data_IF_804779779356
#
_entry.id   IF_804779779356
#
_cell.length_a   1.000
_cell.length_b   1.000
_cell.length_c   1.000
_cell.angle_alpha   90.00
_cell.angle_beta   90.00
_cell.angle_gamma   90.00
#
_symmetry.space_group_name_H-M   'P 1'
#
loop_
_entity.id
_entity.type
_entity.pdbx_description
1 polymer ?
#
# COMPACT_ATOMS: atom_id res chain seq x y z
N UNK A 1 57.62 28.78 5.14
CA UNK A 1 57.55 28.71 4.34
C UNK A 1 55.74 27.23 4.69
N UNK A 2 54.48 28.19 4.32
CA UNK A 2 53.25 26.80 4.58
C UNK A 2 52.91 26.93 3.33
N UNK A 3 52.98 25.33 3.61
CA UNK A 3 52.42 24.17 2.32
C UNK A 3 50.92 24.61 2.52
N UNK A 4 50.62 24.95 1.06
CA UNK A 4 48.85 25.47 0.26
C UNK A 4 48.19 24.31 0.08
N UNK A 5 47.50 24.75 0.98
CA UNK A 5 45.98 23.57 1.24
C UNK A 5 45.27 22.91 0.02
N UNK A 6 46.19 23.28 -1.31
CA UNK A 6 45.39 23.05 -2.73
C UNK A 6 45.79 20.98 -2.54
N UNK A 7 47.73 21.39 -1.75
CA UNK A 7 48.09 20.27 -1.92
C UNK A 7 47.64 18.81 -0.80
N UNK A 8 47.13 19.90 -0.14
CA UNK A 8 46.50 18.55 1.31
C UNK A 8 45.41 18.03 0.41
N UNK A 9 44.60 19.14 -0.22
CA UNK A 9 43.46 18.26 -0.77
C UNK A 9 43.66 17.73 -2.19
N UNK A 10 44.64 17.63 -2.80
CA UNK A 10 44.98 16.60 -3.68
C UNK A 10 45.48 15.00 -3.62
N UNK A 11 46.01 15.13 -2.21
CA UNK A 11 46.29 13.93 -1.52
C UNK A 11 45.56 13.30 -1.06
N UNK A 12 44.05 14.26 -0.51
CA UNK A 12 44.01 13.44 0.29
C UNK A 12 42.50 12.60 -1.06
N UNK A 13 42.43 13.20 -1.80
CA UNK A 13 41.81 12.09 -2.96
C UNK A 13 42.46 11.24 -3.77
N UNK A 14 44.17 11.55 -3.72
CA UNK A 14 44.51 10.52 -4.00
C UNK A 14 44.70 9.44 -2.90
N UNK A 15 44.77 9.41 -1.83
CA UNK A 15 44.76 8.33 -0.81
C UNK A 15 43.31 7.70 -0.36
N UNK A 16 42.27 8.11 -1.05
CA UNK A 16 40.99 7.52 -1.09
C UNK A 16 40.35 6.82 -2.74
N UNK A 17 41.76 6.71 -3.24
CA UNK A 17 41.81 5.87 -4.51
C UNK A 17 42.40 4.80 -4.44
N UNK A 18 42.56 3.91 -3.36
CA UNK A 18 42.75 2.80 -3.15
C UNK A 18 42.48 1.30 -3.91
N UNK A 19 43.15 0.41 -4.84
CA UNK A 19 42.95 0.20 -6.01
C UNK A 19 41.78 -0.85 -6.18
N UNK A 20 40.83 -0.75 -6.88
CA UNK A 20 40.24 -1.61 -7.93
C UNK A 20 39.36 -1.37 -8.18
N UNK A 21 39.56 -1.21 -9.56
CA UNK A 21 38.03 -1.78 -10.93
C UNK A 21 39.17 -1.07 -11.77
N UNK A 22 39.63 -1.89 -13.28
CA UNK A 22 40.06 -0.90 -14.51
C UNK A 22 38.65 -0.44 -15.18
N UNK A 23 38.58 1.14 -15.27
CA UNK A 23 37.67 1.91 -15.80
C UNK A 23 38.40 1.67 -17.07
N UNK A 24 36.97 0.99 -17.94
CA UNK A 24 36.98 0.62 -19.25
C UNK A 24 37.77 1.84 -19.75
N UNK A 25 38.79 1.59 -20.92
CA UNK A 25 39.26 2.39 -21.55
C UNK A 25 38.26 3.69 -22.51
N UNK A 26 37.64 2.85 -22.69
CA UNK A 26 36.39 3.70 -23.48
C UNK A 26 35.76 4.98 -22.25
N UNK A 27 35.36 4.54 -21.34
CA UNK A 27 35.18 5.26 -19.90
C UNK A 27 35.90 6.03 -19.23
N UNK A 28 37.51 6.06 -19.11
CA UNK A 28 38.27 6.89 -19.41
C UNK A 28 38.54 8.03 -20.10
N UNK A 29 38.18 7.45 -21.54
CA UNK A 29 38.37 8.74 -22.55
C UNK A 29 37.56 9.45 -22.79
N UNK A 30 36.05 8.58 -22.49
CA UNK A 30 34.70 9.97 -22.50
C UNK A 30 34.88 10.71 -21.11
N UNK A 31 35.44 10.33 -20.38
CA UNK A 31 35.86 11.03 -18.51
C UNK A 31 36.45 12.23 -19.29
N UNK A 32 37.98 11.77 -19.71
CA UNK A 32 38.89 13.03 -20.38
C UNK A 32 38.13 13.55 -21.42
N UNK A 33 37.41 13.39 -22.48
CA UNK A 33 36.77 14.05 -23.71
C UNK A 33 36.06 15.20 -23.02
N UNK A 34 34.71 14.29 -21.75
CA UNK A 34 34.00 15.25 -21.66
C UNK A 34 34.35 16.91 -21.07
N UNK A 35 36.00 16.53 -19.63
CA UNK A 35 36.95 17.23 -19.36
C UNK A 35 37.26 18.35 -20.43
N UNK A 36 37.82 17.60 -21.21
CA UNK A 36 38.76 18.87 -22.63
C UNK A 36 37.55 19.49 -23.01
N UNK A 37 36.45 18.86 -23.61
CA UNK A 37 35.26 19.70 -24.40
C UNK A 37 35.08 20.95 -23.43
N UNK A 38 34.56 20.57 -21.68
CA UNK A 38 33.97 21.51 -21.36
C UNK A 38 35.11 22.72 -20.73
N UNK A 39 36.87 22.24 -20.70
CA UNK A 39 37.76 23.33 -20.66
C UNK A 39 37.94 24.13 -22.11
N UNK A 40 37.91 23.49 -22.93
CA UNK A 40 37.72 23.84 -24.83
C UNK A 40 37.21 25.00 -24.65
N UNK A 41 35.53 24.87 -24.06
CA UNK A 41 34.19 25.70 -24.33
C UNK A 41 34.44 26.73 -23.61
N UNK A 42 35.02 26.72 -22.05
CA UNK A 42 35.26 27.93 -21.05
C UNK A 42 36.54 28.39 -21.41
N UNK A 43 37.62 28.15 -22.12
CA UNK A 43 38.92 28.63 -22.80
C UNK A 43 38.05 29.69 -23.72
N UNK A 44 37.57 29.40 -24.74
CA UNK A 44 36.85 30.13 -26.13
C UNK A 44 35.96 31.36 -25.52
N UNK A 45 35.34 30.93 -24.15
CA UNK A 45 34.66 31.57 -23.54
C UNK A 45 35.26 33.10 -23.14
N UNK A 46 36.21 32.56 -22.47
CA UNK A 46 37.18 33.51 -21.42
C UNK A 46 37.88 34.50 -22.52
N UNK A 47 38.46 33.77 -23.33
CA UNK A 47 39.73 34.04 -24.39
C UNK A 47 38.49 34.09 -25.74
N UNK A 48 37.67 34.92 -26.48
CA UNK A 48 37.23 35.63 -27.95
C UNK A 48 38.20 35.68 -28.66
N UNK A 49 38.58 34.77 -29.50
CA UNK A 49 39.35 35.14 -30.80
C UNK A 49 39.14 36.52 -30.79
N UNK A 50 39.82 37.55 -31.12
CA UNK A 50 39.75 38.60 -32.18
C UNK A 50 40.14 38.35 -33.20
N UNK A 51 39.42 37.99 -33.82
CA UNK A 51 39.85 37.91 -35.58
C UNK A 51 39.26 39.36 -35.91
N UNK A 52 40.54 40.32 -35.95
CA UNK A 52 40.22 41.59 -36.33
C UNK A 52 40.20 41.38 -37.90
N UNK A 53 39.22 42.70 -38.37
CA UNK A 53 39.23 43.29 -39.35
C UNK A 53 39.03 42.26 -41.18
N UNK A 54 37.86 42.89 -41.73
CA UNK A 54 36.95 44.31 -41.90
C UNK A 54 36.12 44.02 -43.21
N UNK A 55 35.02 44.24 -43.20
CA UNK A 55 34.11 45.72 -43.95
C UNK A 55 32.55 44.31 -43.89
N UNK A 56 31.31 44.95 -44.50
CA UNK A 56 31.20 46.99 -44.78
C UNK A 56 29.84 47.05 -43.71
N UNK A 57 29.51 47.99 -43.23
CA UNK A 57 28.57 49.08 -43.31
C UNK A 57 27.26 49.02 -43.46
N UNK A 58 26.63 49.88 -42.65
CA UNK A 58 25.42 50.49 -42.26
C UNK A 58 24.06 49.68 -41.57
N UNK A 59 23.42 50.47 -41.12
CA UNK A 59 23.00 51.72 -40.91
C UNK A 59 22.19 51.78 -39.38
N UNK A 60 22.45 52.61 -38.37
CA UNK A 60 21.45 53.68 -37.63
C UNK A 60 20.49 53.23 -37.56
N UNK A 61 19.40 53.65 -35.75
CA UNK A 61 19.91 54.77 -35.45
C UNK A 61 19.37 54.50 -33.61
N UNK A 62 19.66 55.37 -33.02
CA UNK A 62 18.77 56.02 -31.34
C UNK A 62 18.26 54.59 -30.72
N UNK A 63 18.31 54.60 -29.25
CA UNK A 63 18.98 56.23 -28.52
C UNK A 63 18.85 55.52 -27.32
N UNK A 64 19.46 56.43 -26.12
CA UNK A 64 19.46 56.90 -24.88
C UNK A 64 19.46 55.46 -23.38
N UNK A 65 21.10 56.24 -23.46
CA UNK A 65 21.53 56.43 -21.64
C UNK A 65 21.71 55.13 -21.28
N UNK A 66 22.86 55.01 -20.82
CA UNK A 66 23.57 55.56 -19.39
C UNK A 66 22.99 55.09 -18.15
N UNK A 67 23.51 54.45 -16.99
CA UNK A 67 24.60 54.34 -16.52
C UNK A 67 24.11 53.33 -15.23
N UNK A 68 25.32 52.19 -15.25
CA UNK A 68 26.55 52.86 -14.61
C UNK A 68 26.74 51.25 -14.45
N UNK A 69 28.27 50.65 -14.47
CA UNK A 69 28.96 49.64 -13.86
C UNK A 69 30.18 49.70 -13.56
N UNK A 70 30.84 50.29 -12.77
CA UNK A 70 32.40 50.51 -12.57
C UNK A 70 33.07 49.47 -13.07
N UNK A 71 34.22 49.69 -13.92
CA UNK A 71 35.63 49.28 -13.98
C UNK A 71 36.43 48.92 -12.55
N UNK A 72 36.42 48.14 -11.55
CA UNK A 72 37.39 47.46 -11.23
C UNK A 72 37.13 46.35 -11.18
N UNK A 73 38.32 45.33 -11.23
CA UNK A 73 39.65 45.40 -11.07
C UNK A 73 40.28 44.45 -11.79
N UNK A 74 41.61 44.27 -11.40
CA UNK A 74 42.49 43.27 -12.00
C UNK A 74 42.35 42.02 -11.36
N UNK A 75 41.37 40.92 -11.86
CA UNK A 75 41.56 39.69 -11.40
C UNK A 75 42.75 38.53 -11.57
N UNK A 76 43.73 38.72 -10.84
CA UNK A 76 44.99 38.01 -11.06
C UNK A 76 44.68 36.69 -11.67
N UNK A 77 45.29 36.20 -12.50
CA UNK A 77 44.61 35.04 -13.31
C UNK A 77 44.96 33.40 -11.98
N UNK A 78 45.47 34.09 -11.14
CA UNK A 78 45.08 33.06 -9.98
C UNK A 78 43.50 32.79 -9.58
N UNK A 79 42.75 34.62 -9.04
CA UNK A 79 41.28 34.53 -8.76
C UNK A 79 40.79 33.77 -9.55
N UNK A 80 40.47 34.11 -11.33
CA UNK A 80 40.15 33.14 -12.06
C UNK A 80 40.04 31.88 -11.90
N UNK A 81 41.34 31.24 -11.92
CA UNK A 81 41.64 29.89 -11.72
C UNK A 81 40.79 29.62 -10.70
N UNK A 82 40.86 30.11 -9.28
CA UNK A 82 40.79 29.91 -7.96
C UNK A 82 38.92 30.12 -8.05
N UNK A 83 38.12 30.74 -8.95
CA UNK A 83 36.83 30.27 -9.08
C UNK A 83 36.44 29.46 -10.21
N UNK A 84 37.10 29.42 -11.48
CA UNK A 84 36.98 27.88 -12.31
C UNK A 84 37.23 26.91 -11.37
N UNK A 85 38.18 26.72 -10.68
CA UNK A 85 38.13 25.16 -10.04
C UNK A 85 37.25 25.18 -8.59
N UNK A 86 36.59 26.65 -8.21
CA UNK A 86 35.50 26.54 -7.76
C UNK A 86 34.31 26.11 -8.29
N UNK A 87 33.94 26.59 -9.56
CA UNK A 87 33.13 26.63 -10.83
C UNK A 87 33.18 24.71 -11.19
N UNK A 88 34.30 24.57 -11.26
CA UNK A 88 34.18 23.00 -11.99
C UNK A 88 33.92 21.96 -10.14
N UNK A 89 34.11 22.11 -9.13
CA UNK A 89 34.02 21.56 -8.29
C UNK A 89 32.61 21.99 -7.47
N UNK A 90 31.82 22.42 -8.15
CA UNK A 90 31.03 22.46 -7.44
C UNK A 90 29.56 21.89 -8.50
N UNK A 91 30.36 21.70 -9.43
CA UNK A 91 29.04 21.01 -10.98
C UNK A 91 28.71 19.82 -10.32
N UNK A 92 27.04 19.81 -10.49
CA UNK A 92 26.01 18.52 -9.77
C UNK A 92 26.53 17.49 -10.16
N UNK A 93 26.98 17.88 -11.47
CA UNK A 93 27.38 15.96 -11.76
C UNK A 93 28.41 15.36 -11.26
N UNK A 94 29.52 15.73 -10.55
CA UNK A 94 30.54 15.74 -9.72
C UNK A 94 30.00 15.32 -8.26
N UNK A 95 28.75 16.16 -7.48
CA UNK A 95 28.08 16.12 -6.52
C UNK A 95 27.18 14.44 -6.51
N UNK A 96 26.56 14.62 -7.92
CA UNK A 96 25.85 13.36 -8.08
C UNK A 96 26.12 12.11 -7.72
N UNK A 97 27.44 12.16 -7.51
CA UNK A 97 27.96 10.08 -6.89
C UNK A 97 28.37 11.05 -5.52
N UNK A 98 28.98 12.14 -4.76
CA UNK A 98 29.82 11.86 -3.45
C UNK A 98 28.88 12.77 -2.36
N UNK A 99 27.39 13.36 -2.46
CA UNK A 99 26.74 14.05 -2.05
C UNK A 99 25.97 12.46 -1.10
N UNK A 100 25.59 12.10 -1.78
CA UNK A 100 24.57 10.85 -0.92
C UNK A 100 25.61 9.75 0.23
N UNK A 101 26.34 10.23 0.60
CA UNK A 101 27.27 9.32 1.69
C UNK A 101 27.20 10.10 2.96
N UNK A 102 26.62 11.78 3.23
CA UNK A 102 27.23 12.21 4.54
C UNK A 102 25.78 12.85 5.16
N UNK A 103 24.96 12.97 4.57
CA UNK A 103 23.53 13.04 4.98
C UNK A 103 22.22 12.86 4.19
N UNK A 104 22.36 11.49 3.57
CA UNK A 104 20.98 10.90 3.06
C UNK A 104 20.33 10.98 4.39
N UNK A 105 19.30 11.24 4.62
CA UNK A 105 18.03 11.54 5.47
C UNK A 105 17.49 10.44 4.23
N UNK A 106 17.57 9.00 4.39
CA UNK A 106 16.92 8.05 3.91
C UNK A 106 16.02 7.17 4.84
N UNK A 107 15.48 6.13 4.24
CA UNK A 107 14.49 5.10 4.94
C UNK A 107 15.14 4.25 6.04
N UNK A 108 16.70 3.73 5.92
CA UNK A 108 17.67 3.05 6.68
C UNK A 108 17.96 4.24 7.74
N UNK A 109 18.51 5.34 7.12
CA UNK A 109 18.48 6.53 8.43
C UNK A 109 17.63 6.97 9.48
N UNK A 110 16.46 6.77 9.07
CA UNK A 110 15.20 7.25 10.13
C UNK A 110 15.02 6.09 10.99
N UNK A 111 15.18 4.48 10.20
CA UNK A 111 14.94 3.36 11.55
C UNK A 111 16.33 3.11 12.02
N UNK A 112 17.23 3.59 11.82
CA UNK A 112 18.42 3.71 12.31
C UNK A 112 18.43 4.68 13.69
N UNK A 113 17.90 5.80 13.57
CA UNK A 113 17.47 7.15 14.43
C UNK A 113 16.43 6.70 15.68
N UNK A 114 15.58 6.18 14.92
CA UNK A 114 14.59 5.89 15.94
C UNK A 114 14.85 4.48 16.80
N UNK A 115 15.89 3.62 16.19
CA UNK A 115 16.44 2.58 17.49
C UNK A 115 17.13 3.23 18.29
N UNK A 116 18.06 4.38 17.82
CA UNK A 116 19.37 4.73 18.96
C UNK A 116 18.26 5.58 20.13
N UNK A 117 17.10 6.51 19.37
CA UNK A 117 16.60 7.61 20.37
C UNK A 117 15.38 7.22 20.67
N UNK A 118 15.14 6.07 21.53
CA UNK A 118 13.86 5.36 22.09
C UNK A 118 13.22 6.57 22.77
N UNK A 119 13.63 7.77 23.47
CA UNK A 119 13.27 8.42 24.27
C UNK A 119 12.72 9.81 23.59
N UNK A 120 12.77 10.13 22.34
CA UNK A 120 12.21 10.84 21.83
C UNK A 120 11.12 10.83 21.01
N UNK A 121 10.12 11.52 21.14
CA UNK A 121 8.52 11.63 20.38
C UNK A 121 9.03 11.66 19.16
N UNK A 122 8.51 10.06 18.01
CA UNK A 122 8.65 9.30 16.99
C UNK A 122 8.39 10.37 16.05
N UNK A 123 7.22 11.12 16.43
CA UNK A 123 6.42 12.56 14.99
C UNK A 123 7.37 13.26 15.06
N UNK A 124 7.90 13.83 16.01
CA UNK A 124 9.08 15.11 16.03
C UNK A 124 9.79 14.76 14.98
N UNK A 125 10.21 13.59 14.75
CA UNK A 125 11.40 13.01 14.11
C UNK A 125 10.39 13.22 12.56
N UNK A 126 9.07 13.09 12.11
CA UNK A 126 8.71 12.79 10.97
C UNK A 126 8.45 14.55 10.57
N UNK A 127 8.72 15.50 11.67
CA UNK A 127 8.07 16.89 11.22
C UNK A 127 9.30 17.68 10.98
N UNK A 128 10.42 17.01 11.61
CA UNK A 128 11.88 17.20 11.23
C UNK A 128 12.31 17.03 10.24
N UNK A 129 11.91 15.91 8.96
CA UNK A 129 11.68 15.05 8.16
C UNK A 129 11.24 15.87 7.19
N UNK A 130 10.23 16.64 7.76
CA UNK A 130 8.96 16.90 6.53
C UNK A 130 10.19 18.57 6.46
N UNK A 131 10.53 19.49 7.43
CA UNK A 131 11.25 20.56 7.18
C UNK A 131 12.40 20.42 6.15
N UNK A 132 12.85 19.15 6.64
CA UNK A 132 14.23 18.99 5.23
C UNK A 132 13.88 18.48 4.15
N UNK A 133 12.38 18.36 4.13
CA UNK A 133 11.57 17.90 2.45
C UNK A 133 12.22 16.88 2.18
N UNK A 134 12.25 16.00 3.09
CA UNK A 134 12.61 14.38 2.85
C UNK A 134 11.72 13.30 3.76
N UNK A 135 10.65 13.60 3.93
CA UNK A 135 9.41 13.42 4.49
C UNK A 135 8.99 12.06 3.54
N UNK A 136 8.62 10.65 4.01
CA UNK A 136 8.04 10.00 2.73
C UNK A 136 6.68 9.13 3.46
N UNK A 137 6.00 8.47 3.00
CA UNK A 137 5.26 7.56 3.44
C UNK A 137 5.85 6.07 4.27
N UNK A 138 6.53 5.70 3.39
CA UNK A 138 7.41 4.85 4.63
C UNK A 138 7.83 4.97 5.78
N UNK A 139 8.48 6.59 5.96
CA UNK A 139 8.71 7.18 7.22
C UNK A 139 7.70 7.01 8.43
N UNK A 140 7.11 7.60 7.75
CA UNK A 140 5.76 8.53 8.53
C UNK A 140 4.91 6.38 9.13
N UNK A 141 4.95 5.31 8.07
CA UNK A 141 4.72 4.01 8.90
C UNK A 141 5.94 3.79 9.75
N UNK A 142 7.20 3.77 9.71
CA UNK A 142 7.53 3.62 10.93
C UNK A 142 7.59 4.13 12.08
N UNK A 143 7.85 5.33 12.16
CA UNK A 143 7.25 6.34 12.85
C UNK A 143 5.96 6.23 13.77
N UNK A 144 5.12 5.78 13.37
CA UNK A 144 3.70 5.23 13.31
C UNK A 144 4.22 3.50 14.32
N UNK A 145 4.80 3.10 13.71
CA UNK A 145 4.92 1.90 14.27
C UNK A 145 5.48 1.84 15.36
N UNK A 146 6.46 2.36 15.70
CA UNK A 146 7.41 2.77 16.79
C UNK A 146 6.45 3.58 17.93
N UNK A 147 5.80 4.16 17.50
CA UNK A 147 4.59 4.54 18.48
C UNK A 147 3.73 4.07 19.09
N UNK A 148 3.57 3.06 18.40
CA UNK A 148 2.65 2.06 18.25
C UNK A 148 2.57 1.01 19.54
N UNK A 149 4.07 0.52 19.30
CA UNK A 149 5.15 -0.23 20.12
C UNK A 149 5.11 0.38 21.88
N UNK A 150 5.43 1.45 21.69
CA UNK A 150 5.82 1.95 22.45
C UNK A 150 3.90 1.79 23.58
N UNK A 151 3.03 2.32 23.17
CA UNK A 151 1.77 1.75 23.87
C UNK A 151 1.47 0.41 24.29
N UNK A 152 1.56 -0.44 23.57
CA UNK A 152 1.70 -2.26 23.91
C UNK A 152 1.56 -2.36 25.37
N UNK A 153 2.94 -1.94 25.92
CA UNK A 153 2.98 -2.19 27.68
C UNK A 153 2.35 -1.36 28.40
N UNK A 154 1.41 -0.19 28.02
CA UNK A 154 0.53 0.32 29.03
C UNK A 154 -0.80 -0.09 29.32
N UNK A 155 -1.43 0.38 30.26
CA UNK A 155 -2.15 -0.04 30.62
C UNK A 155 -3.55 1.04 29.71
N UNK A 156 -4.74 0.79 29.66
CA UNK A 156 -5.82 0.76 28.61
C UNK A 156 -6.11 2.80 29.06
N UNK A 157 -5.60 3.09 30.16
CA UNK A 157 -5.91 4.49 30.85
C UNK A 157 -4.68 5.16 30.26
N UNK A 158 -3.71 5.00 30.37
CA UNK A 158 -2.06 5.17 30.14
C UNK A 158 -2.24 5.67 28.73
N UNK A 159 -2.44 4.58 28.10
CA UNK A 159 -2.55 4.35 26.56
C UNK A 159 -3.29 5.59 25.75
N UNK A 160 -4.43 5.76 26.36
CA UNK A 160 -5.39 6.79 25.86
C UNK A 160 -4.74 8.13 26.44
N UNK A 161 -4.68 7.93 27.54
CA UNK A 161 -3.42 9.55 28.00
C UNK A 161 -2.50 9.62 26.74
N UNK A 162 -1.47 9.04 26.97
CA UNK A 162 -1.02 9.21 25.61
C UNK A 162 -1.26 9.22 24.73
N UNK A 163 -2.29 8.78 23.77
CA UNK A 163 -2.73 9.11 22.60
C UNK A 163 -3.34 10.61 22.39
N UNK A 164 -4.23 10.89 23.36
CA UNK A 164 -4.54 11.99 23.85
C UNK A 164 -3.60 13.25 23.48
N UNK A 165 -2.14 13.35 24.64
CA UNK A 165 -1.17 13.76 24.76
C UNK A 165 -0.04 14.10 23.21
N UNK A 166 0.20 13.32 22.83
CA UNK A 166 0.75 13.36 21.61
C UNK A 166 -0.03 13.88 20.54
N UNK A 167 -1.23 12.96 19.89
CA UNK A 167 -1.86 13.34 19.09
C UNK A 167 -1.67 12.46 17.35
N UNK A 168 -0.80 11.52 17.48
CA UNK A 168 0.29 10.90 16.94
C UNK A 168 -0.83 10.68 15.51
N UNK A 169 -1.78 10.35 15.45
CA UNK A 169 -3.08 9.87 14.30
C UNK A 169 -2.75 11.40 13.76
N UNK A 170 -3.72 12.22 14.41
CA UNK A 170 -3.81 13.84 13.59
C UNK A 170 -2.93 14.63 12.92
N UNK A 171 -1.12 14.37 13.66
CA UNK A 171 -0.77 15.23 13.20
C UNK A 171 -0.09 14.71 12.25
N UNK A 172 0.07 12.68 12.09
CA UNK A 172 0.62 12.42 10.50
C UNK A 172 -0.75 12.57 9.82
N UNK A 173 -1.93 12.37 10.06
CA UNK A 173 -2.49 12.64 8.32
C UNK A 173 -2.76 14.29 8.53
N UNK A 174 -2.69 15.08 9.47
CA UNK A 174 -2.70 16.71 8.78
C UNK A 174 -1.05 17.00 8.01
N UNK A 175 0.16 16.04 8.24
CA UNK A 175 1.46 15.77 7.34
C UNK A 175 0.75 15.32 5.98
N UNK A 176 0.39 14.28 6.72
CA UNK A 176 -0.39 13.50 4.67
C UNK A 176 -0.80 14.90 4.03
N UNK A 177 -2.16 15.30 4.84
CA UNK A 177 -3.24 16.48 3.58
C UNK A 177 -2.52 17.62 3.12
N UNK A 178 -1.23 18.16 4.28
CA UNK A 178 -0.68 19.08 3.80
C UNK A 178 0.31 19.42 3.02
N UNK A 179 1.62 18.02 3.10
CA UNK A 179 2.21 17.47 1.87
C UNK A 179 1.80 17.20 0.79
N UNK A 180 0.31 17.23 0.66
CA UNK A 180 -0.24 16.90 -0.76
C UNK A 180 0.30 15.45 -1.09
N UNK A 181 0.99 14.40 -0.23
CA UNK A 181 1.76 13.33 -0.96
C UNK A 181 0.73 12.16 -0.88
N UNK A 182 -0.31 12.07 -0.50
CA UNK A 182 -1.77 11.71 -0.79
C UNK A 182 -2.06 11.98 -2.81
N UNK A 183 -1.85 13.09 -3.09
CA UNK A 183 -2.56 13.61 -4.40
C UNK A 183 -1.19 13.56 -5.48
N UNK A 184 -0.01 14.34 -5.26
CA UNK A 184 1.03 14.78 -6.00
C UNK A 184 1.44 13.88 -7.16
N UNK A 185 1.54 12.81 -7.18
CA UNK A 185 2.31 11.70 -7.97
C UNK A 185 1.40 10.16 -7.80
N UNK A 186 1.72 9.14 -9.06
CA UNK A 186 0.78 8.39 -9.12
C UNK A 186 2.43 7.23 -8.15
N UNK A 187 3.19 7.66 -7.70
CA UNK A 187 4.33 6.92 -7.09
C UNK A 187 4.04 6.48 -5.47
N UNK A 188 3.46 8.07 -5.65
CA UNK A 188 2.78 7.86 -3.72
C UNK A 188 1.58 7.63 -3.20
N UNK A 189 0.43 7.34 -4.57
CA UNK A 189 -0.69 6.47 -4.41
C UNK A 189 -0.37 5.06 -4.31
N UNK A 190 0.93 4.85 -5.17
CA UNK A 190 1.50 3.43 -5.74
C UNK A 190 1.91 3.04 -4.22
N UNK A 191 2.77 3.91 -3.23
CA UNK A 191 2.92 3.94 -1.73
C UNK A 191 2.23 3.64 -1.03
N UNK A 192 0.94 4.42 -1.30
CA UNK A 192 -0.04 4.61 0.04
C UNK A 192 -0.53 2.61 -0.10
N UNK A 193 -0.77 2.41 -0.91
CA UNK A 193 -1.61 1.29 -2.07
C UNK A 193 -0.19 -0.02 -1.19
N UNK A 194 0.63 0.13 -1.59
CA UNK A 194 1.82 -0.80 -1.13
C UNK A 194 1.91 -0.91 0.28
N UNK A 195 2.16 0.46 0.84
CA UNK A 195 2.14 0.67 2.79
C UNK A 195 0.82 0.08 3.75
N UNK A 196 0.30 -0.89 3.12
CA UNK A 196 -0.97 -0.91 4.11
C UNK A 196 -0.89 -1.05 5.62
N UNK A 197 0.40 -1.09 6.22
CA UNK A 197 0.82 -1.25 7.42
C UNK A 197 0.55 0.44 8.06
N UNK A 198 0.69 1.33 7.08
CA UNK A 198 0.32 2.75 7.46
C UNK A 198 -0.99 2.97 7.74
N UNK A 199 -2.15 2.92 7.00
CA UNK A 199 -3.75 2.43 7.53
C UNK A 199 -3.69 1.54 8.65
N UNK A 200 -3.05 0.59 8.74
CA UNK A 200 -3.62 -0.40 9.66
C UNK A 200 -3.23 0.40 11.09
N UNK A 201 -2.19 0.96 11.24
CA UNK A 201 -1.76 1.90 12.81
C UNK A 201 -2.16 3.24 12.59
N UNK A 202 -2.39 3.86 11.47
CA UNK A 202 -2.76 5.44 11.86
C UNK A 202 -4.06 5.04 12.10
N UNK A 203 -5.33 4.74 11.26
CA UNK A 203 -7.10 4.39 11.25
C UNK A 203 -6.94 4.13 12.92
N UNK A 204 -6.73 3.36 13.64
CA UNK A 204 -6.61 3.09 15.12
C UNK A 204 -6.61 4.15 15.91
N UNK A 205 -5.52 4.71 15.49
CA UNK A 205 -5.02 6.32 16.30
C UNK A 205 -5.98 7.18 16.01
N UNK A 206 -6.01 7.73 14.91
CA UNK A 206 -7.24 8.38 14.95
C UNK A 206 -8.61 8.60 15.39
N UNK A 207 -9.35 7.38 15.15
CA UNK A 207 -10.34 7.08 15.61
C UNK A 207 -10.12 7.28 17.25
N UNK A 208 -9.36 6.29 17.91
CA UNK A 208 -9.20 6.45 19.46
C UNK A 208 -9.19 8.58 19.92
N UNK A 209 -8.40 8.71 19.07
CA UNK A 209 -8.22 10.68 19.42
C UNK A 209 -9.74 11.49 18.75
N UNK A 210 -10.94 10.67 18.42
CA UNK A 210 -12.13 11.36 18.13
C UNK A 210 -11.81 11.72 16.87
N UNK A 211 -10.97 11.53 15.67
CA UNK A 211 -10.70 12.64 14.53
C UNK A 211 -11.33 11.88 13.36
N UNK A 212 -12.27 10.47 13.67
CA UNK A 212 -12.67 9.62 12.59
C UNK A 212 -13.56 10.82 11.70
N UNK A 213 -13.89 11.78 11.86
CA UNK A 213 -14.75 12.91 10.22
C UNK A 213 -13.63 13.07 9.64
N UNK A 214 -12.01 13.65 9.93
CA UNK A 214 -11.32 13.27 9.06
C UNK A 214 -11.00 12.18 8.44
N UNK A 215 -11.44 11.12 8.35
CA UNK A 215 -11.22 10.33 7.74
C UNK A 215 -12.34 9.64 6.64
N UNK A 216 -13.15 9.92 7.39
CA UNK A 216 -14.33 9.84 5.81
C UNK A 216 -14.26 11.14 5.33
N UNK A 217 -14.09 12.72 5.53
CA UNK A 217 -14.11 13.31 4.44
C UNK A 217 -12.98 12.93 3.71
N UNK A 218 -11.78 12.63 4.31
CA UNK A 218 -11.01 11.74 3.40
C UNK A 218 -11.04 10.68 2.39
N UNK A 219 -12.03 9.90 2.78
CA UNK A 219 -12.40 8.63 2.09
C UNK A 219 -13.37 9.45 0.80
N UNK A 220 -14.49 10.90 1.28
CA UNK A 220 -15.04 11.41 -0.10
C UNK A 220 -14.71 11.89 -0.90
N UNK A 221 -13.14 12.48 -0.53
CA UNK A 221 -12.38 13.55 -1.79
C UNK A 221 -12.55 12.78 -2.78
N UNK A 222 -12.48 13.13 -4.09
CA UNK A 222 -12.53 12.78 -5.06
C UNK A 222 -10.83 13.24 -5.58
N UNK A 223 -10.47 12.17 -6.20
CA UNK A 223 -8.76 12.40 -6.71
C UNK A 223 -9.50 12.77 -7.92
N UNK A 224 -9.59 13.89 -8.62
CA UNK A 224 -9.11 14.66 -9.91
C UNK A 224 -7.42 14.35 -9.95
N UNK A 225 -7.32 13.18 -10.45
CA UNK A 225 -5.52 13.06 -10.94
C UNK A 225 -5.78 13.42 -12.39
N UNK A 226 -5.05 14.46 -12.78
CA UNK A 226 -5.01 14.88 -14.46
C UNK A 226 -4.15 13.50 -14.61
N UNK A 227 -4.55 12.83 -15.85
CA UNK A 227 -3.87 11.86 -15.73
C UNK A 227 -3.31 12.75 -17.05
N UNK A 228 -2.07 12.68 -17.35
CA UNK A 228 -1.53 13.31 -18.67
C UNK A 228 -1.80 12.17 -19.73
N UNK A 229 -2.80 13.13 -21.15
CA UNK A 229 -3.30 12.65 -21.87
C UNK A 229 -2.32 11.44 -22.38
N UNK A 230 -2.96 10.48 -22.15
CA UNK A 230 -2.77 9.49 -22.72
C UNK A 230 -1.87 9.56 -24.09
N UNK A 231 -0.61 9.08 -24.79
CA UNK A 231 -0.69 9.24 -25.94
C UNK A 231 -1.29 8.93 -27.17
N UNK A 232 -1.93 9.58 -27.52
CA UNK A 232 -3.03 9.85 -28.44
C UNK A 232 -2.88 7.67 -29.42
N UNK A 233 -3.56 7.01 -29.29
CA UNK A 233 -3.19 6.02 -29.62
C UNK A 233 -4.17 4.92 -28.82
N UNK A 234 -4.28 5.28 -27.49
CA UNK A 234 -5.02 3.96 -26.85
C UNK A 234 -6.63 4.25 -26.77
N UNK A 235 -7.03 2.83 -27.26
CA UNK A 235 -8.91 2.61 -27.65
C UNK A 235 -9.35 2.90 -26.77
N UNK A 236 -10.90 3.79 -27.22
CA UNK A 236 -11.81 4.44 -26.45
C UNK A 236 -12.69 3.38 -25.44
N UNK A 237 -12.47 2.83 -24.44
CA UNK A 237 -13.06 1.82 -24.13
C UNK A 237 -11.94 1.15 -22.30
N UNK A 238 -10.49 1.46 -22.07
CA UNK A 238 -10.24 1.78 -21.26
C UNK A 238 -10.19 2.29 -20.20
N UNK A 239 -11.06 1.29 -19.49
CA UNK A 239 -11.36 2.27 -17.86
C UNK A 239 -10.42 2.71 -16.90
N UNK A 240 -10.40 3.64 -16.61
CA UNK A 240 -9.32 4.89 -15.83
C UNK A 240 -8.57 3.28 -14.85
N UNK A 241 -7.76 2.91 -14.79
CA UNK A 241 -7.05 2.37 -13.98
C UNK A 241 -7.51 2.46 -12.02
N UNK A 242 -8.51 1.38 -11.96
CA UNK A 242 -8.98 1.10 -11.15
C UNK A 242 -8.11 1.00 -9.56
N UNK A 243 -7.14 0.83 -9.83
CA UNK A 243 -5.90 0.54 -8.85
C UNK A 243 -6.07 2.05 -7.74
N UNK A 244 -6.24 3.14 -8.79
CA UNK A 244 -5.72 4.46 -7.78
C UNK A 244 -6.59 4.90 -6.50
N UNK A 245 -7.92 3.69 -6.83
CA UNK A 245 -8.62 4.53 -5.74
C UNK A 245 -9.06 3.09 -4.90
N UNK A 246 -7.53 1.83 -4.69
CA UNK A 246 -7.69 0.70 -3.95
C UNK A 246 -7.23 1.44 -2.72
N UNK A 247 -6.41 1.95 -2.33
CA UNK A 247 -6.24 2.58 -1.36
C UNK A 247 -7.77 3.10 -0.06
N UNK A 248 -8.26 3.43 -0.36
CA UNK A 248 -9.91 3.95 -0.31
C UNK A 248 -10.70 2.52 0.56
N UNK A 249 -10.09 1.48 -0.21
CA UNK A 249 -10.77 0.45 0.28
C UNK A 249 -10.16 -0.02 1.47
N UNK A 250 -8.46 -0.03 1.10
CA UNK A 250 -8.09 -0.51 2.42
C UNK A 250 -7.88 0.90 3.78
N UNK A 251 -8.16 1.74 3.36
CA UNK A 251 -8.88 2.72 4.23
C UNK A 251 -9.55 2.08 5.36
N UNK A 252 -11.05 2.19 4.16
CA UNK A 252 -12.10 1.40 4.96
C UNK A 252 -12.27 -0.09 5.68
N UNK A 253 -11.30 -0.78 5.20
CA UNK A 253 -10.88 -1.58 5.75
C UNK A 253 -10.55 -1.56 7.13
N UNK A 254 -9.66 -0.85 7.49
CA UNK A 254 -8.56 -0.32 8.73
C UNK A 254 -9.63 0.49 9.24
N UNK A 255 -11.12 0.98 8.98
CA UNK A 255 -11.53 1.83 9.65
C UNK A 255 -12.58 0.57 10.39
N UNK A 256 -13.09 -0.40 9.83
CA UNK A 256 -13.66 -1.76 10.01
C UNK A 256 -12.81 -2.47 11.07
N UNK A 257 -11.42 -2.58 11.03
CA UNK A 257 -11.06 -3.16 11.85
C UNK A 257 -10.93 -2.27 12.82
N UNK A 258 -10.59 -1.27 12.79
CA UNK A 258 -10.34 -0.75 14.08
C UNK A 258 -11.26 -0.80 14.89
N UNK A 259 -12.92 -0.57 13.95
CA UNK A 259 -14.22 -0.81 15.19
C UNK A 259 -14.30 -1.75 15.47
N UNK A 260 -13.80 -2.92 15.16
CA UNK A 260 -14.62 -4.11 15.82
C UNK A 260 -13.25 -4.51 17.15
N UNK A 261 -12.16 -3.87 16.80
CA UNK A 261 -11.06 -3.88 18.50
C UNK A 261 -11.12 -2.62 18.73
N UNK A 262 -12.30 -1.97 19.29
CA UNK A 262 -12.39 -0.85 19.92
C UNK A 262 -12.77 -1.65 21.31
N UNK A 263 -12.00 -1.34 22.43
CA UNK A 263 -11.80 -1.01 23.85
C UNK A 263 -12.19 -2.89 24.22
N UNK A 264 -11.90 -3.82 23.37
CA UNK A 264 -11.60 -4.81 23.88
C UNK A 264 -13.09 -5.68 23.75
N UNK A 265 -14.11 -4.53 23.56
CA UNK A 265 -15.73 -5.38 23.44
C UNK A 265 -15.54 -5.20 22.12
N UNK A 266 -15.60 -6.32 21.44
CA UNK A 266 -16.06 -6.97 19.69
C UNK A 266 -16.94 -7.35 19.79
N UNK A 267 -17.86 -5.77 19.38
CA UNK A 267 -19.16 -4.88 18.85
C UNK A 267 -19.13 -5.00 17.51
N UNK A 268 -19.51 -5.67 16.68
CA UNK A 268 -19.39 -5.91 15.53
C UNK A 268 -20.78 -4.65 14.49
N UNK A 269 -20.88 -3.76 15.48
CA UNK A 269 -22.59 -2.95 14.99
C UNK A 269 -21.42 -2.14 14.20
N UNK A 270 -20.72 -1.03 15.23
CA UNK A 270 -19.83 -0.47 14.45
C UNK A 270 -19.60 -0.40 13.13
N UNK A 271 -18.90 -1.52 13.16
CA UNK A 271 -18.69 -1.80 11.61
C UNK A 271 -19.35 -2.46 10.75
N UNK A 272 -20.47 -2.78 10.87
CA UNK A 272 -21.73 -2.89 10.23
C UNK A 272 -22.17 -1.28 9.65
N UNK A 273 -22.03 -0.63 10.52
CA UNK A 273 -22.42 1.17 9.86
C UNK A 273 -21.67 1.27 9.86
N UNK A 274 -20.17 1.61 9.68
CA UNK A 274 -19.10 1.87 9.15
C UNK A 274 -18.98 1.48 7.45
N UNK A 275 -19.57 0.02 7.38
CA UNK A 275 -19.41 0.04 5.97
C UNK A 275 -20.68 0.70 4.97
N UNK A 276 -22.12 0.27 6.09
CA UNK A 276 -23.00 1.04 5.56
C UNK A 276 -22.84 2.50 5.40
N UNK A 277 -22.53 2.79 5.95
CA UNK A 277 -22.17 4.81 5.31
C UNK A 277 -21.07 4.83 4.35
N UNK A 278 -20.14 3.77 4.39
CA UNK A 278 -19.37 3.86 2.77
C UNK A 278 -20.33 3.49 1.63
N UNK A 279 -21.24 2.52 1.55
CA UNK A 279 -22.13 2.54 0.70
C UNK A 279 -22.96 3.24 0.34
N UNK A 280 -23.84 4.43 1.39
CA UNK A 280 -24.45 5.07 1.34
C UNK A 280 -23.87 6.61 0.74
N UNK A 281 -22.16 7.17 0.94
CA UNK A 281 -21.37 7.82 0.26
C UNK A 281 -21.30 7.17 -1.29
N UNK A 282 -20.93 6.28 -1.44
CA UNK A 282 -20.82 5.47 -2.47
C UNK A 282 -22.03 5.46 -3.59
N UNK A 283 -23.46 5.68 -3.29
CA UNK A 283 -24.80 5.17 -3.78
C UNK A 283 -25.11 7.44 -3.67
N UNK A 284 -24.81 7.76 -3.13
CA UNK A 284 -24.75 9.60 -3.60
C UNK A 284 -23.75 9.67 -4.78
N UNK A 285 -22.30 9.71 -4.37
CA UNK A 285 -21.49 9.95 -5.78
C UNK A 285 -21.91 8.92 -7.26
N UNK A 286 -22.49 8.06 -7.03
CA UNK A 286 -23.20 7.60 -8.33
C UNK A 286 -24.18 8.13 -8.55
N UNK A 287 -25.43 8.61 -7.97
CA UNK A 287 -26.42 9.60 -8.13
C UNK A 287 -26.48 10.42 -9.27
N UNK A 288 -25.23 11.36 -8.25
CA UNK A 288 -24.84 12.46 -8.56
C UNK A 288 -23.71 12.14 -10.37
N UNK A 289 -22.91 11.50 -10.26
CA UNK A 289 -21.83 11.52 -11.71
C UNK A 289 -21.90 9.77 -12.09
N UNK A 290 -22.74 9.65 -12.97
CA UNK A 290 -23.34 8.42 -13.91
C UNK A 290 -21.85 6.65 -13.72
N UNK A 291 -21.04 7.67 -13.98
CA UNK A 291 -19.47 6.60 -14.45
C UNK A 291 -18.37 6.20 -12.81
N UNK A 292 -19.28 7.01 -11.82
CA UNK A 292 -17.96 6.85 -10.52
C UNK A 292 -17.75 5.24 -9.89
N UNK A 293 -18.21 4.61 -10.33
CA UNK A 293 -18.99 3.41 -9.31
C UNK A 293 -17.31 2.44 -9.20
N UNK A 294 -16.28 2.67 -9.62
CA UNK A 294 -14.90 2.27 -9.24
C UNK A 294 -14.37 3.14 -8.83
N UNK A 295 -14.48 4.36 -8.25
CA UNK A 295 -13.92 5.16 -7.35
C UNK A 295 -13.97 4.73 -5.96
N UNK A 296 -15.07 3.77 -5.74
CA UNK A 296 -14.90 3.38 -4.19
C UNK A 296 -15.32 1.73 -3.86
N UNK A 297 -13.80 1.32 -4.18
CA UNK A 297 -13.51 -0.62 -3.95
C UNK A 297 -14.07 -0.97 -2.48
N UNK A 298 -15.15 -0.62 -2.09
CA UNK A 298 -16.02 -1.38 -0.60
C UNK A 298 -16.01 -2.58 -0.72
N UNK A 299 -16.20 -3.35 -1.66
CA UNK A 299 -16.19 -4.89 -1.24
C UNK A 299 -14.66 -5.75 -0.81
N UNK A 300 -13.25 -5.44 -0.80
CA UNK A 300 -12.59 -5.64 -0.30
C UNK A 300 -12.78 -5.69 1.25
N UNK A 301 -13.61 -4.51 2.02
CA UNK A 301 -13.71 -4.41 3.30
C UNK A 301 -14.90 -4.82 3.34
N UNK A 302 -16.03 -5.25 2.84
CA UNK A 302 -17.22 -5.87 2.92
C UNK A 302 -16.57 -7.32 3.05
N UNK A 303 -15.62 -8.03 2.38
CA UNK A 303 -15.44 -9.42 1.69
C UNK A 303 -14.39 -9.48 3.37
N UNK A 304 -13.53 -8.43 4.27
CA UNK A 304 -12.89 -8.98 5.61
C UNK A 304 -14.14 -8.90 6.93
N UNK A 305 -15.27 -8.31 6.67
CA UNK A 305 -16.35 -8.44 7.66
C UNK A 305 -16.52 -9.84 7.43
N UNK A 306 -17.34 -10.25 6.24
CA UNK A 306 -17.80 -11.56 5.94
C UNK A 306 -16.89 -12.92 6.19
N UNK A 307 -15.72 -12.66 6.27
CA UNK A 307 -14.34 -13.34 7.40
C UNK A 307 -14.47 -13.04 8.73
N UNK A 308 -14.42 -12.14 8.91
CA UNK A 308 -14.92 -11.63 11.00
C UNK A 308 -15.83 -12.48 11.21
N UNK A 309 -17.23 -12.70 10.50
CA UNK A 309 -18.18 -13.38 11.18
C UNK A 309 -18.25 -14.70 10.85
N UNK A 310 -17.62 -15.05 9.72
CA UNK A 310 -16.98 -16.74 9.73
C UNK A 310 -16.60 -17.33 10.59
N UNK A 311 -14.89 -16.76 10.69
CA UNK A 311 -13.99 -17.01 11.96
C UNK A 311 -14.16 -16.52 12.87
N UNK A 312 -15.09 -15.91 13.88
CA UNK A 312 -15.40 -15.50 15.15
C UNK A 312 -16.31 -16.23 15.50
N UNK A 313 -16.71 -16.35 16.69
CA UNK A 313 -17.67 -16.74 17.77
C UNK A 313 -17.98 -15.74 18.46
N UNK A 314 -19.64 -16.22 19.04
CA UNK A 314 -19.93 -15.01 19.90
C UNK A 314 -20.35 -13.75 19.64
N UNK A 315 -19.99 -13.86 18.11
CA UNK A 315 -20.91 -12.36 17.75
C UNK A 315 -22.46 -12.02 17.67
N UNK A 316 -22.91 -13.28 17.50
CA UNK A 316 -23.89 -13.46 17.27
C UNK A 316 -25.39 -12.85 18.18
N UNK A 317 -24.80 -12.61 19.96
CA UNK A 317 -25.79 -12.50 20.16
C UNK A 317 -25.46 -10.81 20.55
N UNK A 318 -24.49 -10.19 19.65
CA UNK A 318 -23.93 -8.65 19.56
C UNK A 318 -24.39 -8.13 18.86
N UNK A 319 -24.33 -8.40 17.73
CA UNK A 319 -24.93 -7.85 16.21
C UNK A 319 -26.66 -7.50 16.56
N UNK A 320 -27.30 -6.37 15.96
CA UNK A 320 -28.28 -6.06 15.57
C UNK A 320 -28.62 -7.11 14.18
N UNK A 321 -29.62 -8.08 14.83
CA UNK A 321 -30.10 -8.69 13.31
C UNK A 321 -30.50 -7.47 11.88
N UNK A 322 -31.06 -6.75 11.80
CA UNK A 322 -31.61 -5.68 11.62
C UNK A 322 -30.41 -4.90 10.37
N UNK A 323 -29.08 -4.73 11.02
CA UNK A 323 -27.81 -4.15 10.59
C UNK A 323 -27.42 -5.04 9.60
N UNK A 324 -27.42 -6.02 9.78
CA UNK A 324 -27.43 -7.59 9.56
C UNK A 324 -27.44 -8.08 8.14
N UNK A 325 -28.86 -7.99 8.33
CA UNK A 325 -29.67 -8.35 7.25
C UNK A 325 -29.72 -7.49 6.64
N UNK A 326 -29.51 -5.84 6.74
CA UNK A 326 -29.40 -4.57 5.80
C UNK A 326 -27.56 -4.59 4.77
N UNK A 327 -26.84 -5.03 5.82
CA UNK A 327 -25.53 -5.63 4.83
C UNK A 327 -25.96 -6.35 4.20
N UNK A 328 -26.24 -7.66 4.30
CA UNK A 328 -26.54 -8.90 3.32
C UNK A 328 -27.08 -9.21 2.05
N UNK A 329 -28.48 -7.82 2.19
CA UNK A 329 -28.86 -7.62 1.35
C UNK A 329 -28.02 -6.50 0.19
N UNK A 330 -27.45 -5.62 0.91
CA UNK A 330 -26.88 -4.47 0.41
C UNK A 330 -25.46 -4.98 -0.26
N UNK A 331 -24.79 -6.18 0.17
CA UNK A 331 -23.45 -7.30 -0.20
C UNK A 331 -23.61 -7.49 -1.47
N UNK A 332 -24.81 -8.10 -2.28
CA UNK A 332 -26.05 -8.39 -3.45
C UNK A 332 -25.04 -7.13 -4.29
N UNK A 333 -25.11 -6.01 -4.48
CA UNK A 333 -24.51 -4.87 -4.93
C UNK A 333 -23.28 -4.27 -4.89
N UNK A 334 -22.95 -4.75 -3.80
CA UNK A 334 -21.81 -4.43 -3.80
C UNK A 334 -20.48 -4.66 -4.78
N UNK A 335 -20.43 -5.96 -5.31
CA UNK A 335 -19.74 -6.61 -6.13
C UNK A 335 -20.43 -6.88 -7.39
N UNK A 336 -19.74 -7.08 -8.57
CA UNK A 336 -20.09 -7.68 -9.39
C UNK A 336 -20.74 -9.29 -9.34
N UNK A 337 -21.72 -9.52 -10.16
CA UNK A 337 -22.10 -10.50 -9.93
C UNK A 337 -20.90 -11.55 -10.40
N UNK A 338 -20.87 -12.73 -9.33
CA UNK A 338 -19.23 -13.86 -9.18
C UNK A 338 -19.31 -14.26 -8.07
N UNK A 339 -18.73 -15.54 -8.43
CA UNK A 339 -18.23 -16.51 -6.78
C UNK A 339 -17.93 -16.06 -5.80
N UNK A 340 -17.10 -15.11 -6.08
CA UNK A 340 -16.82 -14.50 -4.65
C UNK A 340 -18.06 -13.89 -3.57
N UNK A 341 -18.78 -13.45 -4.64
CA UNK A 341 -19.58 -12.66 -3.81
C UNK A 341 -20.74 -13.69 -3.49
N UNK A 342 -21.43 -14.69 -4.55
CA UNK A 342 -22.17 -15.54 -4.21
C UNK A 342 -21.78 -16.73 -2.71
N UNK A 343 -20.03 -16.88 -2.99
CA UNK A 343 -19.99 -17.54 -1.60
C UNK A 343 -19.71 -16.41 0.07
N UNK A 344 -19.62 -15.00 -0.26
CA UNK A 344 -19.95 -14.47 1.25
C UNK A 344 -21.17 -14.25 1.41
N UNK A 345 -21.90 -14.31 0.03
CA UNK A 345 -23.43 -14.57 0.80
C UNK A 345 -23.86 -15.76 1.50
N UNK A 346 -23.46 -17.05 0.73
CA UNK A 346 -23.91 -17.95 1.13
C UNK A 346 -23.02 -18.34 2.63
N UNK A 347 -21.77 -17.75 2.79
CA UNK A 347 -21.34 -17.76 4.42
C UNK A 347 -22.70 -17.02 5.16
N UNK A 348 -22.75 -15.44 5.24
CA UNK A 348 -23.31 -14.66 5.92
C UNK A 348 -24.56 -15.39 6.33
N UNK A 349 -25.38 -16.50 5.15
CA UNK A 349 -26.80 -16.70 5.48
C UNK A 349 -26.52 -18.13 6.44
N UNK A 350 -25.48 -18.94 6.33
CA UNK A 350 -25.50 -19.59 7.01
C UNK A 350 -25.10 -19.62 8.42
N UNK A 351 -24.70 -18.54 8.33
CA UNK A 351 -24.53 -17.64 10.38
C UNK A 351 -25.44 -16.68 10.85
N UNK A 352 -26.31 -17.12 9.35
CA UNK A 352 -27.34 -15.80 10.22
C UNK A 352 -27.96 -15.29 11.62
N UNK A 353 -27.85 -14.75 12.47
CA UNK A 353 -27.81 -14.33 13.93
C UNK A 353 -29.62 -14.67 14.78
N UNK A 354 -30.68 -15.10 14.01
CA UNK A 354 -31.67 -15.56 14.16
C UNK A 354 -32.30 -16.73 12.94
N UNK A 355 -31.70 -16.47 11.98
CA UNK A 355 -32.29 -17.66 10.53
C UNK A 355 -31.37 -18.09 9.72
N UNK A 356 -30.61 -18.64 10.54
CA UNK A 356 -29.47 -19.30 9.38
C UNK A 356 -30.08 -20.59 8.38
N UNK A 357 -29.88 -20.30 7.44
CA UNK A 357 -29.87 -21.04 6.24
C UNK A 357 -28.89 -21.36 5.41
N UNK A 358 -29.16 -22.60 4.94
CA UNK A 358 -28.25 -23.40 4.15
C UNK A 358 -28.38 -23.41 3.09
N UNK A 359 -29.46 -22.43 2.49
CA UNK A 359 -30.38 -22.99 1.10
C UNK A 359 -29.13 -22.39 -0.31
N UNK A 360 -28.40 -21.19 -0.14
CA UNK A 360 -27.76 -20.49 -0.72
C UNK A 360 -26.47 -21.29 -0.57
N UNK A 361 -25.70 -21.94 0.22
CA UNK A 361 -24.27 -22.78 0.69
C UNK A 361 -24.66 -24.02 -0.14
N UNK A 362 -25.88 -24.56 0.01
CA UNK A 362 -26.28 -25.73 -0.92
C UNK A 362 -26.22 -25.41 -2.56
N UNK A 363 -26.99 -24.23 -3.02
CA UNK A 363 -27.31 -24.25 -4.10
C UNK A 363 -25.73 -23.68 -4.92
N UNK A 364 -25.37 -22.85 -4.00
CA UNK A 364 -23.27 -22.96 -4.39
C UNK A 364 -22.86 -24.31 -4.58
N UNK A 365 -23.14 -25.11 -3.66
CA UNK A 365 -22.04 -26.07 -3.95
C UNK A 365 -22.88 -27.17 -5.13
N UNK A 366 -24.35 -26.86 -5.38
CA UNK A 366 -24.37 -28.06 -6.48
C UNK A 366 -24.07 -27.54 -7.87
N UNK A 367 -24.10 -25.94 -8.02
CA UNK A 367 -23.55 -25.11 -8.93
C UNK A 367 -21.97 -25.09 -9.73
N UNK A 368 -21.31 -25.46 -7.97
CA UNK A 368 -19.79 -26.18 -8.51
C UNK A 368 -19.91 -27.26 -8.89
N UNK A 369 -20.43 -28.20 -8.27
CA UNK A 369 -19.77 -29.43 -8.30
C UNK A 369 -20.99 -30.72 -9.15
N UNK A 370 -21.90 -30.26 -9.03
CA UNK A 370 -22.88 -30.43 -10.91
C UNK A 370 -22.21 -30.71 -11.69
N UNK A 371 -21.59 -31.94 -12.61
CA UNK A 371 -22.01 -31.99 -14.26
C UNK A 371 -22.98 -31.23 -15.27
N UNK A 372 -23.59 -30.73 -14.63
CA UNK A 372 -24.62 -30.28 -15.71
C UNK A 372 -24.91 -28.68 -15.43
N UNK A 373 -23.88 -28.26 -14.58
CA UNK A 373 -23.86 -26.51 -14.38
C UNK A 373 -23.16 -26.22 -15.02
N UNK A 374 -23.43 -25.20 -16.33
CA UNK A 374 -22.58 -24.64 -17.12
C UNK A 374 -21.65 -23.39 -16.55
N UNK A 375 -22.47 -23.15 -15.40
CA UNK A 375 -22.61 -21.63 -15.24
C UNK A 375 -21.16 -20.98 -14.41
N UNK A 376 -20.21 -21.78 -13.60
CA UNK A 376 -18.83 -21.81 -13.16
C UNK A 376 -17.73 -22.20 -13.95
N UNK A 377 -16.93 -21.22 -13.88
CA UNK A 377 -15.70 -21.63 -15.18
C UNK A 377 -14.63 -23.06 -13.71
N UNK A 378 -13.82 -23.65 -14.39
CA UNK A 378 -12.90 -24.40 -13.69
C UNK A 378 -12.02 -23.63 -12.77
N UNK A 379 -11.88 -21.76 -12.75
CA UNK A 379 -11.46 -21.34 -11.92
C UNK A 379 -11.81 -21.11 -10.81
N UNK A 380 -13.53 -21.15 -10.45
CA UNK A 380 -14.06 -20.95 -9.39
C UNK A 380 -13.51 -22.21 -8.33
N UNK A 381 -14.07 -23.57 -9.22
CA UNK A 381 -13.51 -24.98 -8.40
C UNK A 381 -12.00 -24.68 -7.95
N UNK A 382 -11.37 -24.23 -8.68
CA UNK A 382 -9.55 -23.81 -8.24
C UNK A 382 -9.73 -22.69 -7.33
N UNK A 383 -10.40 -21.73 -7.30
CA UNK A 383 -10.29 -20.62 -6.20
C UNK A 383 -11.13 -21.31 -4.87
N UNK A 384 -11.65 -22.34 -5.10
CA UNK A 384 -12.40 -23.16 -4.04
C UNK A 384 -11.42 -24.49 -3.49
N UNK A 385 -10.64 -24.91 -4.46
CA UNK A 385 -9.87 -25.73 -3.88
C UNK A 385 -8.78 -25.72 -3.72
N UNK A 386 -8.00 -23.97 -3.50
CA UNK A 386 -6.96 -23.94 -3.77
C UNK A 386 -6.25 -24.65 -2.44
N UNK A 387 -5.12 -25.40 -3.40
CA UNK A 387 -4.40 -26.42 -2.52
C UNK A 387 -3.12 -26.03 -1.28
N UNK A 388 -2.54 -24.57 -1.98
CA UNK A 388 -1.47 -23.99 -1.33
C UNK A 388 -1.64 -22.84 -0.04
N UNK A 389 -2.86 -23.23 0.33
CA UNK A 389 -3.64 -22.22 1.76
C UNK A 389 -4.58 -23.08 2.64
N UNK A 390 -3.36 -24.28 3.23
CA UNK A 390 -4.57 -25.41 3.83
C UNK A 390 -5.42 -24.55 5.22
N UNK A 391 -5.77 -23.10 5.27
CA UNK A 391 -6.27 -22.37 6.21
C UNK A 391 -7.20 -22.05 5.05
N UNK A 392 -7.14 -21.78 4.27
CA UNK A 392 -8.56 -21.59 2.68
C UNK A 392 -9.06 -23.29 2.87
N UNK A 393 -8.73 -24.25 2.62
CA UNK A 393 -8.99 -25.27 2.50
C UNK A 393 -9.64 -25.50 3.71
N UNK A 394 -9.38 -25.51 4.63
CA UNK A 394 -10.21 -25.72 6.35
C UNK A 394 -11.19 -25.48 6.51
N UNK A 395 -11.17 -23.57 5.83
CA UNK A 395 -12.13 -22.84 6.02
C UNK A 395 -13.49 -23.07 4.86
N UNK A 396 -12.74 -24.05 4.17
CA UNK A 396 -14.16 -24.49 2.97
C UNK A 396 -14.45 -26.00 3.39
N UNK A 397 -14.07 -27.00 3.82
CA UNK A 397 -13.91 -28.16 4.59
C UNK A 397 -15.07 -27.32 5.91
N UNK A 398 -15.12 -26.82 6.88
CA UNK A 398 -15.97 -26.49 7.61
C UNK A 398 -17.18 -26.12 6.96
N UNK A 399 -16.80 -25.28 5.68
CA UNK A 399 -18.16 -24.35 5.02
C UNK A 399 -19.01 -25.63 4.99
N UNK A 400 -19.02 -26.97 3.89
CA UNK A 400 -19.28 -27.61 3.86
C UNK A 400 -19.54 -28.67 5.10
N UNK A 401 -19.33 -28.99 5.80
CA UNK A 401 -19.55 -29.10 7.60
C UNK A 401 -20.84 -28.45 8.09
N UNK A 402 -20.60 -27.34 8.10
CA UNK A 402 -21.47 -26.74 8.69
C UNK A 402 -23.10 -26.09 7.74
N UNK A 403 -22.74 -26.88 6.62
CA UNK A 403 -23.74 -26.69 5.60
C UNK A 403 -24.47 -28.14 5.36
N UNK A 404 -23.87 -29.00 6.00
CA UNK A 404 -24.27 -30.85 5.74
C UNK A 404 -25.27 -30.64 7.12
N UNK A 405 -24.57 -30.00 8.57
CA UNK A 405 -25.12 -30.12 9.67
C UNK A 405 -26.27 -29.04 9.80
N UNK A 406 -26.43 -28.14 8.76
CA UNK A 406 -27.76 -27.42 9.39
C UNK A 406 -28.95 -28.03 8.30
N UNK A 407 -28.37 -28.84 7.53
CA UNK A 407 -29.53 -29.69 6.03
C UNK A 407 -29.87 -30.77 7.20
N UNK A 408 -28.93 -31.29 7.65
CA UNK A 408 -29.88 -32.08 8.90
C UNK A 408 -30.55 -31.70 9.73
N UNK A 409 -29.93 -30.97 10.70
CA UNK A 409 -31.28 -30.37 11.29
C UNK A 409 -32.75 -30.00 11.00
N UNK A 410 -32.71 -29.61 9.43
CA UNK A 410 -33.57 -29.26 8.80
C UNK A 410 -34.36 -30.34 8.37
N UNK A 411 -34.02 -31.81 8.50
CA UNK A 411 -34.47 -32.87 8.53
C UNK A 411 -34.67 -33.11 6.65
N UNK A 412 -33.52 -32.83 5.80
CA UNK A 412 -33.11 -32.66 4.90
C UNK A 412 -32.15 -33.58 4.36
N UNK A 413 -32.30 -34.57 4.65
CA UNK A 413 -31.04 -35.24 4.71
C UNK A 413 -30.61 -35.96 3.73
N UNK A 414 -30.84 -36.65 1.98
CA UNK A 414 -30.38 -36.60 1.23
C UNK A 414 -29.63 -35.31 0.61
N UNK A 415 -29.51 -33.99 0.88
CA UNK A 415 -29.62 -33.09 0.47
C UNK A 415 -27.82 -33.04 1.69
N UNK A 416 -28.06 -33.42 2.78
CA UNK A 416 -27.16 -33.65 3.76
C UNK A 416 -26.06 -34.69 3.26
N UNK A 417 -26.69 -35.71 3.00
CA UNK A 417 -26.12 -37.10 2.85
C UNK A 417 -25.03 -36.97 1.21
N UNK A 418 -25.71 -35.35 0.44
CA UNK A 418 -24.81 -34.76 -1.16
C UNK A 418 -23.93 -34.47 -0.86
N UNK A 419 -23.73 -33.31 0.15
CA UNK A 419 -22.92 -32.81 0.86
C UNK A 419 -21.54 -33.42 1.53
N UNK A 420 -22.20 -34.41 1.84
CA UNK A 420 -21.19 -35.57 2.83
C UNK A 420 -20.10 -36.15 2.18
N UNK A 421 -21.31 -36.64 0.94
CA UNK A 421 -20.35 -37.40 0.22
C UNK A 421 -19.24 -36.44 -0.87
N UNK A 422 -19.29 -35.43 -0.60
CA UNK A 422 -18.43 -34.27 -1.80
C UNK A 422 -17.69 -34.28 -0.91
N UNK A 423 -17.10 -34.14 0.76
CA UNK A 423 -16.27 -34.00 1.55
C UNK A 423 -14.67 -34.85 0.82
N UNK A 424 -14.98 -36.32 0.61
CA UNK A 424 -13.92 -37.06 0.44
C UNK A 424 -13.40 -36.66 -1.14
N UNK A 425 -14.28 -36.18 -2.08
CA UNK A 425 -13.58 -36.07 -3.49
C UNK A 425 -12.99 -34.99 -3.30
N UNK A 426 -13.34 -33.57 -2.55
CA UNK A 426 -12.58 -32.79 -2.52
C UNK A 426 -11.31 -32.36 -1.82
N UNK A 427 -11.84 -33.12 -0.83
CA UNK A 427 -10.67 -32.86 0.64
C UNK A 427 -10.61 -34.53 1.08
N UNK A 428 -9.71 -35.00 0.38
CA UNK A 428 -9.51 -36.77 1.13
C UNK A 428 -8.66 -36.35 2.54
N UNK A 429 -7.84 -35.70 1.98
CA UNK A 429 -6.74 -35.59 3.50
C UNK A 429 -7.98 -35.42 4.78
N UNK A 430 -9.21 -34.44 4.90
CA UNK A 430 -9.81 -34.47 5.84
C UNK A 430 -11.22 -35.13 6.47
N UNK A 431 -11.20 -35.85 5.00
CA UNK A 431 -12.67 -36.76 5.27
C UNK A 431 -12.49 -37.63 6.28
N UNK A 432 -11.43 -38.59 7.36
CA UNK A 432 -11.20 -38.94 8.02
C UNK A 432 -11.75 -38.19 9.55
N UNK A 433 -11.85 -36.78 9.75
CA UNK A 433 -12.14 -35.78 10.36
C UNK A 433 -13.69 -35.75 10.94
N UNK A 434 -14.34 -35.80 9.26
CA UNK A 434 -15.82 -35.63 9.05
C UNK A 434 -16.80 -35.66 10.10
N UNK A 435 -16.85 -36.79 10.53
CA UNK A 435 -18.09 -37.60 11.57
C UNK A 435 -17.37 -37.33 12.98
N UNK A 436 -16.32 -36.97 13.84
CA UNK A 436 -15.83 -36.26 14.75
C UNK A 436 -16.43 -34.48 15.25
N UNK A 437 -16.09 -34.19 13.43
CA UNK A 437 -16.29 -32.33 13.36
C UNK A 437 -17.85 -32.39 13.29
N UNK A 438 -18.27 -33.29 12.89
CA UNK A 438 -20.08 -33.45 13.02
C UNK A 438 -20.62 -33.03 13.99
N UNK A 439 -20.18 -34.18 14.77
CA UNK A 439 -20.32 -34.41 16.40
C UNK A 439 -20.17 -33.20 17.13
N UNK A 440 -18.97 -32.71 16.78
CA UNK A 440 -18.61 -31.24 17.78
C UNK A 440 -19.37 -29.95 17.23
N UNK A 441 -19.89 -30.22 16.04
CA UNK A 441 -20.71 -28.97 15.47
C UNK A 441 -21.94 -29.02 16.29
N UNK A 442 -22.48 -30.27 16.36
CA UNK A 442 -23.90 -30.17 17.36
C UNK A 442 -23.55 -29.96 18.37
N UNK A 443 -22.31 -30.30 19.36
CA UNK A 443 -22.15 -29.92 20.77
C UNK A 443 -21.88 -27.95 20.88
N UNK A 444 -22.16 -27.33 19.47
CA UNK A 444 -21.89 -26.03 19.29
C UNK A 444 -20.11 -25.98 19.48
N UNK A 445 -19.24 -27.11 19.50
CA UNK A 445 -18.14 -27.05 19.45
C UNK A 445 -17.32 -26.52 17.91
N UNK A 446 -16.61 -25.55 17.44
CA UNK A 446 -16.04 -25.16 16.78
C UNK A 446 -15.08 -26.63 16.28
N UNK A 447 -15.25 -26.82 14.72
CA UNK A 447 -14.74 -28.23 14.41
C UNK A 447 -12.83 -28.13 14.71
N UNK A 448 -12.37 -28.90 14.24
CA UNK A 448 -11.21 -29.39 15.25
C UNK A 448 -9.78 -28.48 14.02
N UNK A 449 -9.27 -27.66 14.92
CA UNK A 449 -8.10 -26.56 14.85
C UNK A 449 -6.71 -28.03 14.56
N UNK A 450 -6.90 -29.52 14.22
CA UNK A 450 -6.64 -30.64 14.32
C UNK A 450 -5.55 -30.84 13.13
N UNK A 451 -6.47 -29.71 11.79
CA UNK A 451 -6.04 -29.58 10.40
C UNK A 451 -4.96 -29.10 10.62
N UNK A 452 -4.15 -28.66 11.61
CA UNK A 452 -2.87 -27.67 11.17
C UNK A 452 -1.92 -28.48 11.50
N UNK A 453 -2.34 -29.72 12.15
CA UNK A 453 -0.94 -30.87 12.23
C UNK A 453 -1.14 -31.53 11.13
N UNK A 454 -2.03 -31.62 10.20
CA UNK A 454 -2.02 -32.11 8.61
C UNK A 454 -1.29 -31.42 8.19
N UNK A 455 -2.10 -29.98 7.86
CA UNK A 455 -1.27 -28.81 6.68
C UNK A 455 0.30 -28.78 7.25
N UNK A 456 1.09 -28.78 8.86
CA UNK A 456 2.56 -28.75 9.21
C UNK A 456 3.12 -30.01 8.32
N UNK A 457 2.52 -31.57 8.29
CA UNK A 457 2.73 -32.39 8.02
C UNK A 457 3.34 -32.92 6.45
N UNK A 458 2.42 -32.03 5.66
CA UNK A 458 2.92 -31.81 3.99
C UNK A 458 3.59 -30.80 3.73
N UNK A 459 4.21 -29.75 4.50
CA UNK A 459 5.37 -29.20 4.21
C UNK A 459 6.85 -29.69 4.44
N UNK A 460 6.81 -30.51 5.16
CA UNK A 460 7.89 -31.38 5.03
C UNK A 460 8.63 -31.85 3.86
N UNK A 461 9.28 -30.80 2.81
CA UNK A 461 10.48 -31.12 1.85
C UNK A 461 10.16 -30.14 0.83
N UNK A 462 11.06 -28.63 1.17
CA UNK A 462 11.43 -27.98 0.18
C UNK A 462 11.87 -26.27 0.53
N UNK A 463 12.79 -26.23 1.20
CA UNK A 463 13.09 -24.63 0.73
C UNK A 463 13.80 -24.33 -0.60
N UNK A 464 13.32 -23.64 -0.98
CA UNK A 464 13.91 -23.15 -1.93
C UNK A 464 12.86 -21.69 -2.47
N UNK A 465 13.72 -20.42 -2.68
CA UNK A 465 13.26 -19.62 -2.99
C UNK A 465 12.23 -19.07 -4.21
N UNK A 466 11.35 -18.66 -3.67
CA UNK A 466 10.13 -17.89 -4.73
C UNK A 466 10.29 -17.23 -5.93
N UNK A 467 11.33 -17.37 -7.08
CA UNK A 467 11.39 -16.38 -8.35
C UNK A 467 9.75 -15.78 -8.73
N UNK A 468 10.14 -14.50 -8.50
CA UNK A 468 9.21 -13.78 -9.02
C UNK A 468 9.16 -13.87 -10.83
N UNK A 469 8.62 -14.08 -11.72
CA UNK A 469 8.30 -14.02 -12.92
C UNK A 469 7.34 -13.89 -13.70
N UNK A 470 6.49 -13.45 -14.54
CA UNK A 470 5.74 -12.15 -14.95
C UNK A 470 4.50 -12.67 -15.36
N UNK A 471 3.11 -12.66 -15.52
CA UNK A 471 2.21 -12.78 -16.19
C UNK A 471 2.45 -12.68 -17.51
N UNK A 472 2.50 -13.81 -18.58
CA UNK A 472 2.41 -13.52 -19.93
C UNK A 472 1.07 -13.74 -20.31
N UNK A 473 0.97 -12.81 -20.77
CA UNK A 473 -0.75 -12.39 -22.03
C UNK A 473 -0.86 -13.55 -23.04
N UNK A 474 -2.51 -13.50 -22.67
CA UNK A 474 -2.71 -14.47 -24.03
C UNK A 474 -3.41 -13.36 -24.79
N UNK A 475 -2.96 -13.41 -26.22
CA UNK A 475 -3.87 -13.49 -27.00
C UNK A 475 -4.28 -14.26 -27.66
N UNK A 476 -5.89 -14.25 -27.97
CA UNK A 476 -6.83 -15.00 -28.46
C UNK A 476 -7.57 -16.14 -28.31
#
# INVERSE_FOLDING_TARGET
MKGSAVVQGLKSLASTLHPQLPLSSRESQRLLTALTSSFQSQLDKAYPRHVGSDESQLKSANGSTISTLNRSHDASSAALADRHLAAVLTNPLLLSGAASTRNALTYETAKIELAHHSTKDPISLLEDYHQKDAATIAIAAICLETFAKTLEDLSETDRQGRIAQFAAGKRVLLWLWLSGSWRSAPQNIHALNRESRLLKTLVPLVIREGAETFLWDWFKMDVAIAVPIAPAGKEPGQLPDSRQYWWKGRLLRAIIAAKIDLDGLQSPNAALDAILKADAIRREAVAKNSEDTHKFPIFGAATFLCQYFWRSSGWESSVHTALFDTFTSRLGLLAKPGFTRDWQLAKLHLKHPTRPSPEQALELLRRLYDPSSARYTQHARQIFERPDNGKALHLNYVFMLETAAQLRAGARTEDAAWVLALIPRVYPELAHFTEADMQRLKEGISPTSSAKFAIHGAQGTTGGDIPILPLAGVHS
#
